data_IF_184799102773
#
_entry.id   IF_184799102773
#
_cell.length_a   1.000
_cell.length_b   1.000
_cell.length_c   1.000
_cell.angle_alpha   90.00
_cell.angle_beta   90.00
_cell.angle_gamma   90.00
#
_symmetry.space_group_name_H-M   'P 1'
#
loop_
_entity.id
_entity.type
_entity.pdbx_description
1 polymer ?
#
# COMPACT_ATOMS: atom_id res chain seq x y z
N UNK A 1 -49.63 -38.84 -4.07
CA UNK A 1 -48.27 -39.07 -3.72
C UNK A 1 -47.39 -37.88 -4.33
N UNK A 2 -46.59 -37.01 -3.18
CA UNK A 2 -46.10 -36.38 -3.31
C UNK A 2 -44.06 -36.73 -2.85
N UNK A 3 -43.55 -35.95 -3.79
CA UNK A 3 -42.12 -36.63 -4.16
C UNK A 3 -41.35 -36.44 -2.90
N UNK A 4 -40.33 -37.19 -2.55
CA UNK A 4 -39.29 -37.18 -1.73
C UNK A 4 -38.38 -35.98 -2.84
N UNK A 5 -37.84 -34.97 -1.83
CA UNK A 5 -36.97 -33.98 -3.01
C UNK A 5 -35.66 -34.65 -2.73
N UNK A 6 -34.73 -34.41 -4.59
CA UNK A 6 -33.65 -34.84 -4.47
C UNK A 6 -32.31 -34.25 -3.71
N UNK A 7 -30.85 -35.10 -3.35
CA UNK A 7 -30.30 -34.02 -2.67
C UNK A 7 -29.39 -32.92 -3.94
N UNK A 8 -29.63 -31.41 -3.16
CA UNK A 8 -29.37 -30.47 -4.09
C UNK A 8 -28.35 -30.30 -4.61
N UNK A 9 -28.19 -30.40 -5.91
CA UNK A 9 -26.94 -29.81 -6.64
C UNK A 9 -26.08 -28.60 -6.52
N UNK A 10 -24.63 -28.01 -5.70
CA UNK A 10 -23.89 -27.54 -5.19
C UNK A 10 -24.22 -26.22 -6.34
N UNK A 11 -24.67 -25.44 -6.21
CA UNK A 11 -24.83 -23.78 -6.46
C UNK A 11 -24.15 -22.89 -6.16
N UNK A 12 -22.52 -23.44 -6.13
CA UNK A 12 -21.91 -22.28 -5.12
C UNK A 12 -21.32 -20.89 -6.08
N UNK A 13 -22.44 -20.14 -6.16
CA UNK A 13 -21.83 -18.53 -6.84
C UNK A 13 -21.63 -18.16 -5.38
N UNK A 14 -20.45 -18.14 -5.91
CA UNK A 14 -19.62 -16.86 -4.88
C UNK A 14 -19.47 -15.90 -5.40
N UNK A 15 -20.66 -15.13 -4.78
CA UNK A 15 -20.55 -13.70 -5.11
C UNK A 15 -19.71 -12.95 -3.61
N UNK A 16 -18.57 -12.16 -4.66
CA UNK A 16 -17.55 -11.17 -4.49
C UNK A 16 -18.07 -10.12 -4.13
N UNK A 17 -18.36 -9.65 -2.90
CA UNK A 17 -18.56 -8.31 -2.84
C UNK A 17 -17.53 -7.32 -2.80
N UNK A 18 -16.73 -6.95 -3.64
CA UNK A 18 -15.68 -5.98 -3.55
C UNK A 18 -15.92 -4.68 -3.25
N UNK A 19 -15.15 -4.11 -2.65
CA UNK A 19 -15.70 -3.05 -1.86
C UNK A 19 -14.64 -1.93 -3.03
N UNK A 20 -14.88 -0.83 -3.65
CA UNK A 20 -14.31 -0.18 -4.83
C UNK A 20 -12.76 0.57 -3.81
N UNK A 21 -11.63 0.50 -4.45
CA UNK A 21 -9.74 0.49 -3.78
C UNK A 21 -10.47 2.46 -4.19
N UNK A 22 -10.22 3.31 -3.04
CA UNK A 22 -10.09 4.51 -2.72
C UNK A 22 -9.09 4.97 -3.67
N UNK A 23 -9.04 6.09 -3.96
CA UNK A 23 -8.05 6.94 -4.06
C UNK A 23 -6.52 6.65 -2.50
N UNK A 24 -5.56 6.48 -2.70
CA UNK A 24 -4.52 6.36 -1.44
C UNK A 24 -3.92 7.87 -1.07
N UNK A 25 -4.11 8.10 -0.11
CA UNK A 25 -3.71 9.91 0.93
C UNK A 25 -1.99 9.30 0.98
N UNK A 26 -1.48 9.84 0.53
CA UNK A 26 0.26 9.92 1.45
C UNK A 26 0.76 10.93 2.44
N UNK A 27 1.03 10.62 2.98
CA UNK A 27 1.36 11.75 4.51
C UNK A 27 2.96 11.36 4.72
N UNK A 28 3.43 12.70 4.48
CA UNK A 28 4.84 12.96 4.96
C UNK A 28 4.76 13.37 6.71
N UNK A 29 5.64 13.17 7.47
CA UNK A 29 6.04 13.42 9.12
C UNK A 29 6.39 14.73 9.07
N UNK A 30 7.41 15.07 7.86
CA UNK A 30 7.92 16.34 7.41
C UNK A 30 7.97 16.38 6.33
N UNK A 31 7.65 17.85 5.67
CA UNK A 31 8.16 18.16 4.28
C UNK A 31 9.33 19.20 4.09
N UNK A 32 9.65 19.71 5.75
CA UNK A 32 10.89 20.90 5.86
C UNK A 32 11.98 20.10 6.47
N UNK A 33 13.19 19.11 5.57
CA UNK A 33 14.13 18.51 6.29
C UNK A 33 15.44 19.09 5.50
N UNK A 34 16.89 18.91 6.73
CA UNK A 34 17.75 18.55 6.02
C UNK A 34 18.54 17.86 5.99
N UNK A 35 19.08 17.91 5.16
CA UNK A 35 20.12 16.74 4.70
C UNK A 35 21.33 16.59 5.57
N UNK A 36 21.28 14.22 5.04
CA UNK A 36 21.85 14.24 6.30
C UNK A 36 21.65 14.25 7.78
N UNK A 37 20.45 15.04 8.08
CA UNK A 37 20.29 15.17 9.29
C UNK A 37 18.90 14.19 9.74
N UNK A 38 18.16 14.60 9.15
CA UNK A 38 16.69 14.17 9.43
C UNK A 38 16.04 13.07 8.56
N UNK A 39 15.28 12.51 9.03
CA UNK A 39 14.46 11.39 8.75
C UNK A 39 13.06 11.81 8.28
N UNK A 40 12.81 11.29 7.04
CA UNK A 40 11.03 11.51 7.02
C UNK A 40 10.03 9.79 6.89
N UNK A 41 8.98 9.88 7.36
CA UNK A 41 8.12 8.51 7.32
C UNK A 41 6.88 8.88 6.32
N UNK A 42 7.29 8.21 5.38
CA UNK A 42 5.87 8.40 4.24
C UNK A 42 4.74 7.31 4.90
N UNK A 43 3.52 7.90 5.18
CA UNK A 43 2.21 6.65 5.12
C UNK A 43 1.40 6.72 3.67
N UNK A 44 1.03 5.87 3.76
CA UNK A 44 0.01 5.36 2.99
C UNK A 44 -1.21 5.01 3.45
N UNK A 45 -2.09 5.98 3.27
CA UNK A 45 -3.44 5.38 3.87
C UNK A 45 -4.61 4.61 2.66
N UNK A 46 -5.07 3.59 2.45
CA UNK A 46 -5.79 2.78 1.17
C UNK A 46 -6.20 1.69 1.88
N UNK A 47 -7.54 1.29 1.76
CA UNK A 47 -8.31 0.16 1.88
C UNK A 47 -7.58 -0.63 0.44
N UNK A 48 -6.74 -0.63 -0.12
CA UNK A 48 -5.59 -1.56 -1.07
C UNK A 48 -5.33 -2.43 -0.10
N UNK A 49 -5.51 -3.95 -1.12
CA UNK A 49 -4.81 -5.29 -0.24
C UNK A 49 -3.41 -4.87 -0.24
N UNK A 50 -2.78 -4.21 -1.12
CA UNK A 50 -0.83 -4.16 -1.26
C UNK A 50 -1.04 -2.95 -1.41
N UNK A 51 0.36 -2.16 -0.79
CA UNK A 51 0.92 -1.01 -1.59
C UNK A 51 2.32 -1.03 -2.58
N UNK A 52 2.69 -0.58 -3.45
CA UNK A 52 4.03 -0.44 -4.15
C UNK A 52 4.13 0.88 -3.67
N UNK A 53 5.51 1.01 -3.96
CA UNK A 53 6.18 2.80 -3.66
C UNK A 53 6.61 2.73 -5.16
N UNK A 54 6.32 3.96 -5.93
CA UNK A 54 6.89 4.30 -7.03
C UNK A 54 7.57 6.07 -6.51
N UNK A 55 8.95 6.19 -7.43
CA UNK A 55 10.16 7.88 -7.55
C UNK A 55 10.27 7.75 -8.92
N UNK A 56 9.52 8.76 -9.18
CA UNK A 56 9.57 9.33 -10.73
C UNK A 56 9.08 8.41 -11.70
N UNK A 57 8.51 7.57 -11.55
CA UNK A 57 7.45 6.68 -12.23
C UNK A 57 7.89 5.40 -12.42
N UNK A 58 8.69 5.08 -11.73
CA UNK A 58 9.34 3.94 -11.38
C UNK A 58 8.79 3.23 -10.44
N UNK A 59 8.92 1.61 -10.07
CA UNK A 59 8.97 1.17 -8.42
C UNK A 59 10.39 1.82 -7.58
N UNK A 60 10.30 1.99 -6.84
CA UNK A 60 10.86 2.28 -5.94
C UNK A 60 12.13 1.30 -5.60
N UNK A 61 13.26 1.54 -6.20
CA UNK A 61 14.65 0.70 -5.06
C UNK A 61 14.68 1.37 -4.12
N UNK A 62 14.48 0.38 -3.32
CA UNK A 62 14.97 0.21 -1.54
C UNK A 62 16.33 0.68 -1.66
N UNK A 63 17.13 1.76 -1.14
CA UNK A 63 18.23 1.90 -0.68
C UNK A 63 18.84 1.29 0.69
N UNK A 64 19.75 1.26 1.32
CA UNK A 64 20.60 1.16 2.31
C UNK A 64 19.36 2.11 3.73
N UNK A 65 19.31 3.15 3.39
CA UNK A 65 18.78 4.54 4.02
C UNK A 65 17.21 4.46 4.04
N UNK A 66 16.33 3.16 3.41
CA UNK A 66 15.25 3.33 2.86
C UNK A 66 14.14 1.86 4.02
N UNK A 67 13.73 1.96 4.74
CA UNK A 67 12.71 0.75 5.33
C UNK A 67 11.51 0.71 5.54
N UNK A 68 10.75 -0.40 4.78
CA UNK A 68 9.51 -0.43 4.93
C UNK A 68 8.56 -1.22 6.04
N UNK A 69 7.61 -0.40 6.42
CA UNK A 69 6.70 -1.55 7.45
C UNK A 69 6.56 -2.82 6.60
N UNK A 70 6.17 -3.63 7.67
CA UNK A 70 5.50 -4.90 7.51
C UNK A 70 4.55 -5.54 6.31
N UNK A 71 3.63 -4.41 6.26
CA UNK A 71 2.78 -4.26 5.46
C UNK A 71 2.94 -3.20 4.18
N UNK A 72 3.71 -2.44 3.63
CA UNK A 72 4.43 -1.67 3.14
C UNK A 72 3.74 -0.63 2.67
N UNK A 73 3.11 0.23 4.19
CA UNK A 73 2.07 1.19 3.96
C UNK A 73 3.21 2.44 4.38
N UNK A 74 4.09 2.08 4.90
CA UNK A 74 4.78 2.98 5.24
C UNK A 74 6.57 2.81 5.00
N UNK A 75 7.01 4.14 4.39
CA UNK A 75 8.41 4.16 4.29
C UNK A 75 9.21 5.12 4.77
N UNK A 76 10.19 4.69 5.76
CA UNK A 76 11.09 5.54 6.38
C UNK A 76 12.18 5.82 5.75
N UNK A 77 12.65 6.57 5.65
CA UNK A 77 13.90 7.16 4.89
C UNK A 77 14.89 7.96 5.93
N UNK A 78 15.66 7.27 6.02
CA UNK A 78 16.94 7.83 7.16
C UNK A 78 18.58 7.22 6.91
N UNK A 79 18.97 8.42 6.97
CA UNK A 79 18.68 10.06 6.77
C UNK A 79 18.51 10.44 5.69
N UNK A 80 17.56 11.66 5.26
CA UNK A 80 17.21 11.60 4.01
C UNK A 80 18.69 12.78 3.39
N UNK A 81 18.33 12.52 1.87
CA UNK A 81 20.10 12.83 0.78
C UNK A 81 18.79 13.51 -0.08
N UNK A 82 19.79 14.40 -1.00
CA UNK A 82 19.36 14.90 -1.85
C UNK A 82 18.97 14.24 -3.31
N UNK A 83 19.33 12.97 -2.66
CA UNK A 83 19.21 11.58 -4.01
C UNK A 83 17.59 11.43 -3.91
N UNK A 84 17.07 11.72 -2.51
CA UNK A 84 15.31 10.89 -2.59
C UNK A 84 14.46 12.42 -2.64
N UNK A 85 14.98 13.63 -3.23
CA UNK A 85 13.80 14.68 -3.51
C UNK A 85 13.63 14.63 -5.19
N UNK A 86 11.84 14.45 -5.08
CA UNK A 86 11.22 14.29 -6.02
C UNK A 86 10.71 15.78 -6.46
N UNK A 87 10.17 15.53 -7.83
CA UNK A 87 9.45 16.76 -8.94
C UNK A 87 7.72 16.58 -8.98
#
# INVERSE_FOLDING_TARGET
MAQVPSPLSINHALYFFTEPVRVPTLVASNTTVMEHKDSVVLTCYTNAVSTQWFYSGMNLGLTEQMKLSWNDRTLTIDPIRKEDAGN
#
